data_IF_659397480918
#
_entry.id   IF_659397480918
#
_cell.length_a   1.000
_cell.length_b   1.000
_cell.length_c   1.000
_cell.angle_alpha   90.00
_cell.angle_beta   90.00
_cell.angle_gamma   90.00
#
_symmetry.space_group_name_H-M   'P 1'
#
loop_
_entity.id
_entity.type
_entity.pdbx_description
1 polymer ?
#
# COMPACT_ATOMS: atom_id res chain seq x y z
N UNK A 1 -42.47 9.67 -60.65
CA UNK A 1 -43.17 8.66 -60.14
C UNK A 1 -41.88 8.34 -58.58
N UNK A 2 -42.50 7.90 -57.62
CA UNK A 2 -43.94 8.27 -57.05
C UNK A 2 -43.97 7.94 -55.22
N UNK A 3 -43.83 8.92 -54.60
CA UNK A 3 -44.83 9.02 -54.16
C UNK A 3 -45.81 8.63 -52.83
N UNK A 4 -46.41 8.82 -51.68
CA UNK A 4 -47.03 8.08 -50.40
C UNK A 4 -45.58 7.75 -48.96
N UNK A 5 -45.74 8.10 -48.01
CA UNK A 5 -46.83 9.01 -47.35
C UNK A 5 -47.74 8.58 -46.42
N UNK A 6 -48.07 9.03 -44.91
CA UNK A 6 -48.93 8.38 -44.32
C UNK A 6 -48.08 6.93 -42.99
N UNK A 7 -48.45 7.52 -41.86
CA UNK A 7 -48.76 8.26 -40.30
C UNK A 7 -50.04 7.54 -40.19
N UNK A 8 -50.02 7.23 -39.09
CA UNK A 8 -50.92 7.26 -37.69
C UNK A 8 -50.18 6.32 -36.55
N UNK A 9 -50.39 7.02 -34.94
CA UNK A 9 -51.34 8.43 -34.29
C UNK A 9 -52.41 8.15 -33.64
N UNK A 10 -52.31 7.91 -32.82
CA UNK A 10 -53.23 8.38 -30.60
C UNK A 10 -52.78 7.44 -29.87
N UNK A 11 -52.93 7.98 -28.73
CA UNK A 11 -53.60 8.30 -27.64
C UNK A 11 -54.97 7.77 -27.21
N UNK A 12 -55.33 7.84 -26.08
CA UNK A 12 -54.82 8.24 -24.61
C UNK A 12 -55.78 7.72 -23.50
N UNK A 13 -56.12 7.74 -22.15
CA UNK A 13 -55.97 8.91 -21.25
C UNK A 13 -55.92 8.62 -20.06
N UNK A 14 -55.63 9.66 -18.83
CA UNK A 14 -56.06 9.33 -17.53
C UNK A 14 -57.18 9.59 -17.28
N UNK A 15 -58.04 10.06 -16.06
CA UNK A 15 -57.70 10.52 -15.15
C UNK A 15 -57.82 9.97 -13.29
N UNK A 16 -57.42 10.94 -12.70
CA UNK A 16 -58.69 11.00 -10.92
C UNK A 16 -59.48 10.45 -10.44
N UNK A 17 -59.84 9.95 -8.87
CA UNK A 17 -58.83 10.95 -7.79
C UNK A 17 -59.63 10.16 -6.12
N UNK A 18 -59.60 10.77 -5.04
CA UNK A 18 -59.18 12.06 -4.78
C UNK A 18 -59.12 11.52 -2.75
N UNK A 19 -58.25 12.81 -2.17
CA UNK A 19 -58.38 13.27 -0.93
C UNK A 19 -59.76 13.06 0.44
N UNK A 20 -59.55 13.60 1.44
CA UNK A 20 -58.66 13.83 2.22
C UNK A 20 -58.85 13.55 3.73
N UNK A 21 -57.95 14.53 4.68
CA UNK A 21 -58.42 14.80 5.95
C UNK A 21 -57.53 14.25 7.12
N UNK A 22 -56.74 14.81 8.29
CA UNK A 22 -57.29 15.41 8.90
C UNK A 22 -57.34 14.59 10.69
N UNK A 23 -56.58 15.12 11.87
CA UNK A 23 -55.81 16.51 12.03
C UNK A 23 -55.27 15.84 13.58
N UNK A 24 -54.60 16.85 13.93
CA UNK A 24 -54.12 17.31 15.57
C UNK A 24 -53.50 16.22 16.42
N UNK A 25 -52.90 16.41 17.54
CA UNK A 25 -52.44 17.76 18.08
C UNK A 25 -51.90 17.64 19.39
N UNK A 26 -50.45 18.43 19.70
CA UNK A 26 -50.14 18.41 21.06
C UNK A 26 -49.63 17.60 22.14
N UNK A 27 -48.73 17.33 23.12
CA UNK A 27 -47.68 18.24 23.34
C UNK A 27 -46.72 18.26 24.46
N UNK A 28 -46.18 18.91 25.06
CA UNK A 28 -45.15 19.14 26.55
C UNK A 28 -44.48 18.39 27.35
N UNK A 29 -43.95 18.68 27.76
CA UNK A 29 -43.41 19.39 28.87
C UNK A 29 -42.85 17.33 29.18
N UNK A 30 -42.00 17.23 30.79
CA UNK A 30 -40.65 18.21 31.40
C UNK A 30 -40.01 17.18 32.50
N UNK A 31 -38.67 18.25 32.45
CA UNK A 31 -37.60 17.92 33.60
C UNK A 31 -37.33 16.75 34.64
N UNK A 32 -35.98 16.16 34.48
CA UNK A 32 -35.22 16.35 36.02
C UNK A 32 -36.08 15.25 37.05
N UNK A 33 -35.42 14.64 37.77
CA UNK A 33 -34.88 14.71 38.65
C UNK A 33 -33.71 13.41 39.23
N UNK A 34 -32.39 13.30 39.50
CA UNK A 34 -31.62 12.32 40.50
C UNK A 34 -32.26 12.06 41.15
N UNK A 35 -31.41 9.79 41.24
CA UNK A 35 -31.92 9.51 42.45
C UNK A 35 -30.23 8.69 42.56
N UNK A 36 -29.38 9.08 43.02
CA UNK A 36 -28.45 8.57 43.37
C UNK A 36 -28.35 7.48 44.47
N UNK A 37 -28.03 5.82 43.81
CA UNK A 37 -27.86 4.92 44.38
C UNK A 37 -26.54 4.10 44.14
N UNK A 38 -25.92 4.60 45.62
CA UNK A 38 -24.95 3.84 46.54
C UNK A 38 -23.93 3.00 46.02
N UNK A 39 -22.67 3.67 45.76
CA UNK A 39 -21.35 1.98 45.29
C UNK A 39 -21.76 1.24 46.22
N UNK A 40 -21.75 -0.08 45.80
CA UNK A 40 -21.20 -1.08 46.63
C UNK A 40 -19.83 -2.16 45.78
N UNK A 41 -18.84 -1.78 45.64
CA UNK A 41 -17.57 -2.87 45.85
C UNK A 41 -17.88 -4.49 44.82
N UNK A 42 -17.67 -4.54 44.48
CA UNK A 42 -16.31 -5.73 44.46
C UNK A 42 -15.65 -6.16 43.23
N UNK A 43 -14.48 -6.96 43.05
CA UNK A 43 -13.59 -7.01 42.48
C UNK A 43 -13.15 -7.06 41.00
N UNK A 44 -12.51 -6.88 40.15
CA UNK A 44 -12.11 -7.04 38.91
C UNK A 44 -12.83 -6.21 37.65
N UNK A 45 -12.06 -4.78 37.52
CA UNK A 45 -12.67 -4.18 36.34
C UNK A 45 -12.50 -4.60 35.37
N UNK A 46 -12.91 -5.78 34.79
CA UNK A 46 -12.85 -5.61 33.13
C UNK A 46 -13.52 -4.52 32.59
N UNK A 47 -13.19 -3.68 31.43
CA UNK A 47 -13.33 -2.36 30.63
C UNK A 47 -14.18 -2.95 29.86
N UNK A 48 -15.49 -2.86 29.79
CA UNK A 48 -16.37 -3.14 28.57
C UNK A 48 -17.53 -2.02 28.61
N UNK A 49 -18.13 -2.12 27.38
CA UNK A 49 -19.11 -1.11 27.25
C UNK A 49 -20.44 -1.94 27.28
N UNK A 50 -21.13 -0.60 28.28
CA UNK A 50 -22.34 -0.98 28.48
C UNK A 50 -23.31 -1.79 27.59
N UNK A 51 -23.60 -2.05 26.84
CA UNK A 51 -24.12 -3.13 26.02
C UNK A 51 -23.53 -4.22 24.80
N UNK A 52 -22.14 -4.54 25.88
CA UNK A 52 -21.09 -5.83 26.14
C UNK A 52 -22.01 -6.95 26.31
N UNK A 53 -22.67 -8.05 25.49
CA UNK A 53 -23.13 -9.20 25.96
C UNK A 53 -22.10 -10.22 25.61
N UNK A 54 -20.98 -10.39 25.30
CA UNK A 54 -20.20 -11.32 25.06
C UNK A 54 -19.64 -11.67 26.33
N UNK A 55 -19.73 -12.80 26.52
CA UNK A 55 -18.78 -13.07 27.71
C UNK A 55 -17.29 -13.79 27.87
N UNK A 56 -17.10 -13.90 26.62
CA UNK A 56 -15.36 -14.33 26.34
C UNK A 56 -14.42 -13.13 26.22
N UNK A 57 -15.34 -11.47 25.78
CA UNK A 57 -14.35 -10.38 26.01
C UNK A 57 -13.30 -10.11 27.02
N UNK A 58 -12.23 -9.81 26.93
CA UNK A 58 -11.49 -9.24 27.73
C UNK A 58 -11.69 -8.34 27.85
N UNK A 59 -11.89 -7.11 27.13
CA UNK A 59 -11.84 -5.53 27.48
C UNK A 59 -12.55 -4.92 26.14
N UNK A 60 -13.47 -4.22 26.07
CA UNK A 60 -14.51 -3.26 24.61
C UNK A 60 -14.50 -2.25 24.62
N UNK A 61 -14.12 -1.44 26.67
CA UNK A 61 -14.21 0.08 26.32
C UNK A 61 -12.59 0.60 26.58
N UNK A 62 -12.72 0.23 24.99
CA UNK A 62 -11.66 0.85 24.03
C UNK A 62 -11.81 2.13 24.15
N UNK A 63 -10.72 3.27 24.89
CA UNK A 63 -10.53 4.57 24.73
C UNK A 63 -10.18 5.32 23.69
N UNK A 64 -10.71 6.83 23.09
CA UNK A 64 -10.00 7.51 22.38
C UNK A 64 -8.57 7.98 22.79
N UNK A 65 -7.83 8.13 22.03
CA UNK A 65 -6.37 8.09 21.45
C UNK A 65 -6.45 9.65 21.48
N UNK A 66 -6.29 10.29 22.49
CA UNK A 66 -6.45 11.67 22.16
C UNK A 66 -4.20 11.91 22.17
N UNK A 67 -4.15 12.18 20.97
CA UNK A 67 -2.51 12.95 20.79
C UNK A 67 -2.64 14.38 21.48
N UNK A 68 -1.33 14.39 22.67
CA UNK A 68 -1.16 15.27 22.85
C UNK A 68 0.58 15.96 22.61
N UNK A 69 0.22 16.82 21.78
CA UNK A 69 2.10 17.37 21.38
C UNK A 69 2.20 18.69 22.09
N UNK A 70 3.41 18.84 22.80
CA UNK A 70 4.01 20.15 23.17
C UNK A 70 4.33 21.26 22.25
N UNK A 71 4.11 21.12 21.05
CA UNK A 71 3.63 21.57 20.03
C UNK A 71 3.26 21.48 19.55
N UNK A 72 2.24 22.18 18.01
CA UNK A 72 1.23 21.86 17.41
C UNK A 72 2.08 21.46 15.71
N UNK A 73 2.26 19.74 15.67
CA UNK A 73 2.83 19.47 14.54
C UNK A 73 2.00 20.03 13.18
N UNK A 74 2.95 20.08 12.11
CA UNK A 74 2.05 20.40 10.54
C UNK A 74 1.49 19.06 10.12
N UNK A 75 0.03 19.32 9.38
CA UNK A 75 0.08 17.80 8.35
C UNK A 75 1.30 17.31 7.99
N UNK A 76 2.40 17.71 7.32
CA UNK A 76 3.46 16.60 6.98
C UNK A 76 4.18 16.11 7.67
N UNK A 77 4.35 16.41 8.87
CA UNK A 77 5.09 16.07 10.56
C UNK A 77 3.88 15.13 10.70
N UNK A 78 2.83 14.99 11.29
CA UNK A 78 1.83 13.98 11.22
C UNK A 78 2.04 13.31 10.47
N UNK A 79 1.99 13.56 9.00
CA UNK A 79 2.03 12.03 7.87
C UNK A 79 3.29 11.55 8.43
N UNK A 80 4.48 12.25 8.57
CA UNK A 80 5.82 11.47 8.61
C UNK A 80 5.88 10.31 9.87
N UNK A 81 5.49 11.58 11.22
CA UNK A 81 5.21 10.35 12.49
C UNK A 81 4.50 9.15 12.33
N UNK A 82 2.92 9.56 11.53
CA UNK A 82 2.29 8.01 11.14
C UNK A 82 2.77 7.32 10.17
N UNK A 83 3.74 7.32 9.29
CA UNK A 83 4.91 6.58 8.15
C UNK A 83 5.81 5.47 9.74
N UNK A 84 6.18 6.53 10.31
CA UNK A 84 7.15 6.14 11.16
C UNK A 84 6.73 4.51 12.36
N UNK A 85 5.23 5.20 12.70
CA UNK A 85 4.77 4.49 13.45
C UNK A 85 4.25 3.25 12.95
N UNK A 86 3.56 3.29 11.73
CA UNK A 86 3.53 2.46 10.49
C UNK A 86 4.11 1.15 10.53
N UNK A 87 5.40 2.01 10.38
CA UNK A 87 6.49 0.66 10.13
C UNK A 87 7.13 0.04 11.22
N UNK A 88 6.82 0.66 12.39
CA UNK A 88 7.01 -0.31 13.99
C UNK A 88 5.82 -1.29 13.93
N UNK A 89 4.73 -1.18 13.29
CA UNK A 89 3.52 -2.03 13.77
C UNK A 89 3.64 -3.23 13.58
N UNK A 90 4.53 -3.97 12.71
CA UNK A 90 4.98 -5.27 12.60
C UNK A 90 5.44 -6.34 14.13
N UNK A 91 5.62 -5.38 14.66
CA UNK A 91 6.46 -6.33 15.69
C UNK A 91 6.00 -7.06 16.78
N UNK A 92 4.27 -6.81 17.24
CA UNK A 92 3.53 -7.37 17.86
C UNK A 92 2.33 -8.39 17.57
N UNK A 93 2.66 -9.10 16.78
CA UNK A 93 2.14 -10.31 16.56
C UNK A 93 0.52 -10.01 15.88
N UNK A 94 -0.21 -8.94 15.70
CA UNK A 94 -1.05 -8.83 14.85
C UNK A 94 -0.78 -8.33 13.47
N UNK A 95 -1.08 -9.68 12.81
CA UNK A 95 -0.51 -9.71 11.65
C UNK A 95 -1.73 -8.69 10.42
N UNK A 96 -1.42 -7.54 10.25
CA UNK A 96 -2.43 -6.81 9.28
C UNK A 96 -2.99 -5.88 9.93
N UNK A 97 -2.89 -5.53 11.42
CA UNK A 97 -3.37 -4.11 12.25
C UNK A 97 -2.54 -3.06 12.24
N UNK A 98 -2.83 -2.16 11.73
CA UNK A 98 -2.40 -0.98 12.20
C UNK A 98 -1.98 -0.60 13.28
N UNK A 99 -1.26 0.03 14.09
CA UNK A 99 -1.24 0.36 15.32
C UNK A 99 -1.96 1.86 15.67
N UNK A 100 -2.78 1.99 16.40
CA UNK A 100 -3.71 2.84 17.58
C UNK A 100 -3.57 4.10 16.87
N UNK A 101 -2.01 4.19 17.40
CA UNK A 101 -1.23 5.40 17.36
C UNK A 101 -0.89 6.14 15.84
N UNK A 102 -0.72 5.50 14.98
CA UNK A 102 -0.56 5.36 13.56
C UNK A 102 -1.67 5.85 13.15
N UNK A 103 -3.09 5.19 13.25
CA UNK A 103 -4.06 5.59 12.09
C UNK A 103 -4.61 6.54 13.33
N UNK A 104 -4.53 7.29 14.42
CA UNK A 104 -4.83 8.36 15.04
C UNK A 104 -3.99 9.59 14.63
N UNK A 105 -3.07 9.61 14.11
CA UNK A 105 -1.56 10.43 13.37
C UNK A 105 -2.17 10.69 11.86
N UNK A 106 -2.47 9.39 10.98
CA UNK A 106 -3.13 9.50 10.08
C UNK A 106 -4.19 10.14 9.78
N UNK A 107 -5.03 9.65 10.72
CA UNK A 107 -6.52 10.37 10.21
C UNK A 107 -6.44 12.26 11.21
N UNK A 108 -5.68 12.42 12.11
CA UNK A 108 -5.07 13.49 12.13
C UNK A 108 -4.43 14.44 11.09
N UNK A 109 -3.25 13.62 10.58
CA UNK A 109 -2.53 14.46 9.70
C UNK A 109 -3.85 14.88 8.00
N UNK A 110 -4.77 13.81 7.96
CA UNK A 110 -5.65 14.16 6.90
C UNK A 110 -6.65 15.26 7.42
N UNK A 111 -6.95 15.80 8.57
CA UNK A 111 -7.99 16.41 9.15
C UNK A 111 -7.20 18.00 9.07
N UNK A 112 -6.12 17.85 9.12
CA UNK A 112 -4.72 19.01 8.63
C UNK A 112 -4.71 19.43 7.68
N UNK A 113 -4.37 18.41 6.68
CA UNK A 113 -4.25 18.66 5.29
C UNK A 113 -5.66 19.22 4.67
N UNK A 114 -7.06 18.46 5.29
CA UNK A 114 -8.51 19.33 4.86
C UNK A 114 -8.46 20.66 4.57
N UNK A 115 -8.13 21.24 6.81
CA UNK A 115 -8.07 22.44 7.10
C UNK A 115 -7.20 23.37 6.04
N UNK A 116 -5.83 22.66 5.46
CA UNK A 116 -4.88 23.65 4.85
C UNK A 116 -5.45 24.05 3.03
N UNK A 117 -6.04 23.23 2.49
CA UNK A 117 -6.43 23.03 1.59
C UNK A 117 -8.12 23.89 1.51
N UNK A 118 -9.03 23.60 2.47
CA UNK A 118 -10.15 24.91 2.38
C UNK A 118 -10.01 26.45 2.55
N UNK A 119 -8.58 26.34 3.44
CA UNK A 119 -7.99 27.57 3.52
C UNK A 119 -7.51 28.17 2.08
N UNK A 120 -6.93 27.27 1.45
CA UNK A 120 -6.32 27.77 0.14
C UNK A 120 -6.83 27.15 -1.13
N UNK A 121 -8.07 27.08 -0.96
CA UNK A 121 -8.75 26.59 -2.20
C UNK A 121 -9.26 27.73 -3.19
N UNK A 122 -9.17 29.18 -2.92
CA UNK A 122 -9.06 30.22 -3.93
C UNK A 122 -7.97 30.18 -4.87
N UNK A 123 -6.96 29.24 -4.47
CA UNK A 123 -5.81 29.74 -5.20
C UNK A 123 -5.23 28.66 -6.38
N UNK A 124 -4.61 29.39 -8.07
CA UNK A 124 -4.59 28.47 -9.37
C UNK A 124 -3.84 27.84 -9.09
N UNK A 125 -3.74 26.70 -9.49
CA UNK A 125 -2.60 25.54 -9.53
C UNK A 125 -1.74 26.00 -10.68
N UNK A 126 -1.81 26.66 -11.83
CA UNK A 126 -0.62 26.64 -12.83
C UNK A 126 -0.67 28.03 -13.00
N UNK A 127 -0.81 29.23 -11.82
CA UNK A 127 -0.04 30.52 -12.20
C UNK A 127 0.99 31.14 -12.74
N UNK A 128 2.03 29.62 -11.89
CA UNK A 128 3.15 29.67 -11.77
C UNK A 128 4.14 30.89 -11.21
N UNK A 129 3.14 30.71 -9.41
CA UNK A 129 3.38 31.57 -8.24
C UNK A 129 4.23 29.95 -7.38
N UNK A 130 4.99 31.13 -6.49
CA UNK A 130 5.28 30.18 -5.47
C UNK A 130 4.14 29.45 -4.27
N UNK A 131 3.74 30.52 -4.16
CA UNK A 131 2.76 30.14 -3.40
C UNK A 131 1.33 28.91 -3.88
N UNK A 132 1.00 28.98 -5.14
CA UNK A 132 0.56 27.69 -6.12
C UNK A 132 1.40 26.61 -6.11
N UNK A 133 2.70 26.90 -6.16
CA UNK A 133 3.58 25.86 -6.11
C UNK A 133 3.43 24.72 -4.50
N UNK A 134 4.07 25.30 -3.59
CA UNK A 134 3.53 25.53 -2.29
C UNK A 134 2.35 24.72 -2.38
N UNK A 135 1.26 24.96 -2.25
CA UNK A 135 -0.33 24.90 -2.64
C UNK A 135 -0.62 23.45 -3.41
N UNK A 136 0.07 23.31 -4.38
CA UNK A 136 0.26 21.82 -5.21
C UNK A 136 1.30 20.67 -4.41
N UNK A 137 2.12 21.32 -3.56
CA UNK A 137 3.05 20.33 -2.55
C UNK A 137 1.82 19.45 -1.41
N UNK A 138 1.23 20.69 -1.06
CA UNK A 138 0.17 20.18 0.29
C UNK A 138 -1.01 19.10 -0.26
N UNK A 139 -1.61 19.12 -2.08
CA UNK A 139 -2.23 18.60 -2.43
C UNK A 139 -1.52 17.25 -2.43
N UNK A 140 -0.48 17.16 -3.43
CA UNK A 140 0.87 15.81 -3.51
C UNK A 140 0.83 14.98 -1.99
N UNK A 141 0.70 15.97 -0.88
CA UNK A 141 1.38 15.26 0.34
C UNK A 141 -0.14 14.68 0.64
N UNK A 142 -1.25 15.65 0.82
CA UNK A 142 -2.40 14.83 1.08
C UNK A 142 -2.82 13.67 0.47
N UNK A 143 -2.80 13.65 -1.04
CA UNK A 143 -2.97 12.82 -1.82
C UNK A 143 -2.06 11.41 -1.42
N UNK A 144 -1.03 11.67 -1.09
CA UNK A 144 0.06 10.31 -0.69
C UNK A 144 -0.54 9.74 0.85
N UNK A 145 -0.66 10.70 1.55
CA UNK A 145 -1.53 10.14 2.68
C UNK A 145 -2.44 9.43 2.97
N UNK A 146 -3.45 9.69 2.28
CA UNK A 146 -4.91 9.10 1.82
C UNK A 146 -4.38 7.84 1.29
N UNK A 147 -3.51 7.53 0.46
CA UNK A 147 -2.90 6.29 0.12
C UNK A 147 -2.20 5.40 0.94
N UNK A 148 -1.35 5.87 1.41
CA UNK A 148 -0.59 5.93 2.70
C UNK A 148 -1.60 4.76 3.64
N UNK A 149 -2.77 5.54 4.28
CA UNK A 149 -3.74 4.77 4.76
C UNK A 149 -4.40 4.15 4.19
N UNK A 150 -4.73 4.04 2.99
CA UNK A 150 -5.37 2.84 2.34
C UNK A 150 -4.49 1.52 2.31
N UNK A 151 -3.28 1.60 1.84
CA UNK A 151 -2.24 0.60 2.53
C UNK A 151 -1.89 -0.39 3.83
N UNK A 152 -1.78 0.86 4.56
CA UNK A 152 -1.43 0.57 6.44
C UNK A 152 -2.47 0.27 6.61
N UNK A 153 -3.64 0.58 6.13
CA UNK A 153 -5.63 -0.06 6.69
C UNK A 153 -6.08 -0.36 5.31
N UNK A 154 -5.70 -2.04 5.20
CA UNK A 154 -6.39 -1.99 3.84
C UNK A 154 -7.59 -1.68 3.23
N UNK A 155 -7.87 -0.70 2.49
CA UNK A 155 -8.65 0.03 2.33
C UNK A 155 -9.11 0.70 0.84
N UNK A 156 -9.80 -0.21 -0.06
CA UNK A 156 -10.00 0.02 -1.71
C UNK A 156 -11.00 1.11 -1.67
N UNK A 157 -11.78 1.88 -0.82
CA UNK A 157 -12.24 3.22 -0.53
C UNK A 157 -10.84 4.58 -0.58
N UNK A 158 -9.93 4.24 0.58
CA UNK A 158 -9.43 5.17 0.72
C UNK A 158 -8.19 5.14 -0.31
N UNK A 159 -7.81 3.76 -1.04
CA UNK A 159 -7.07 3.72 -2.33
C UNK A 159 -7.79 4.39 -3.92
N UNK A 160 -8.73 4.39 -3.46
CA UNK A 160 -9.84 4.77 -4.79
C UNK A 160 -9.77 6.45 -4.31
N UNK A 161 -10.24 6.95 -3.42
CA UNK A 161 -10.46 8.44 -2.61
C UNK A 161 -8.30 8.75 -3.19
N UNK A 162 -7.14 8.38 -3.02
CA UNK A 162 -6.24 9.44 -3.22
C UNK A 162 -5.99 9.11 -4.72
N UNK A 163 -6.48 7.71 -5.60
CA UNK A 163 -6.13 7.42 -7.00
C UNK A 163 -6.37 8.91 -7.52
N UNK A 164 -8.22 9.17 -7.02
CA UNK A 164 -9.40 10.37 -7.58
C UNK A 164 -8.38 11.23 -7.42
N UNK A 165 -7.79 11.91 -6.73
CA UNK A 165 -6.86 13.20 -5.81
C UNK A 165 -6.20 13.34 -7.19
N UNK A 166 -5.07 11.96 -6.88
CA UNK A 166 -3.76 12.48 -8.40
C UNK A 166 -4.45 12.35 -9.69
N UNK A 167 -5.31 11.55 -10.00
CA UNK A 167 -5.87 11.83 -11.29
C UNK A 167 -6.25 13.24 -11.28
N UNK A 168 -7.40 13.97 -10.16
CA UNK A 168 -7.71 15.26 -10.58
C UNK A 168 -6.29 16.43 -10.59
N UNK A 169 -5.24 16.42 -9.56
CA UNK A 169 -4.34 17.03 -9.95
C UNK A 169 -2.97 16.83 -10.93
N UNK A 170 -3.53 15.57 -12.41
CA UNK A 170 -2.77 15.18 -13.12
C UNK A 170 -3.52 15.98 -14.15
N UNK A 171 -4.71 16.16 -14.38
CA UNK A 171 -5.99 17.19 -15.01
C UNK A 171 -5.31 18.66 -14.78
N UNK A 172 -5.16 19.17 -13.41
CA UNK A 172 -5.11 20.07 -12.92
C UNK A 172 -3.70 20.75 -13.49
N UNK A 173 -2.84 19.94 -13.13
CA UNK A 173 -0.96 20.31 -13.67
C UNK A 173 -0.98 20.10 -15.21
N UNK A 174 -1.91 19.67 -16.09
CA UNK A 174 -1.67 19.10 -17.46
C UNK A 174 -0.92 18.35 -17.75
N UNK A 175 -0.60 17.31 -17.14
CA UNK A 175 0.53 15.90 -17.00
C UNK A 175 1.91 16.76 -17.13
N UNK A 176 2.26 17.87 -16.42
CA UNK A 176 3.79 18.48 -16.83
C UNK A 176 4.20 18.40 -15.19
N UNK A 177 3.47 17.68 -14.59
CA UNK A 177 4.14 17.90 -12.97
C UNK A 177 4.72 16.33 -12.37
N UNK A 178 6.03 16.53 -12.41
CA UNK A 178 6.67 14.82 -12.07
C UNK A 178 6.14 14.02 -10.71
N UNK A 179 6.16 14.65 -9.60
CA UNK A 179 5.79 14.37 -8.65
C UNK A 179 4.31 13.68 -8.51
N UNK A 180 3.12 14.47 -9.13
CA UNK A 180 2.06 14.13 -9.46
C UNK A 180 1.84 12.64 -9.99
N UNK A 181 2.47 13.01 -11.27
CA UNK A 181 2.24 11.29 -11.85
C UNK A 181 3.26 10.32 -11.34
N UNK A 182 4.20 10.21 -10.52
CA UNK A 182 4.70 9.33 -9.48
C UNK A 182 3.69 8.75 -8.60
N UNK A 183 3.10 9.68 -7.88
CA UNK A 183 2.04 9.69 -6.84
C UNK A 183 0.91 9.01 -7.70
N UNK A 184 0.24 9.24 -8.56
CA UNK A 184 -0.81 8.71 -9.37
C UNK A 184 0.09 7.09 -9.70
N UNK A 185 1.41 6.70 -10.42
CA UNK A 185 1.67 5.54 -10.25
C UNK A 185 1.49 4.58 -9.46
N UNK A 186 1.79 5.31 -8.15
CA UNK A 186 2.06 4.06 -6.81
C UNK A 186 0.63 4.22 -6.13
N UNK A 187 0.01 5.28 -6.54
CA UNK A 187 -1.83 4.51 -6.39
C UNK A 187 -2.59 3.53 -7.19
N UNK A 188 -2.01 3.81 -8.43
CA UNK A 188 -2.39 2.63 -9.30
C UNK A 188 -1.72 1.20 -9.02
N UNK A 189 -0.60 1.37 -8.74
CA UNK A 189 -0.04 0.06 -8.17
C UNK A 189 -0.51 -0.39 -6.33
N UNK A 190 -0.49 0.40 -6.08
CA UNK A 190 -1.27 -0.13 -4.95
C UNK A 190 -2.95 -0.23 -4.32
N UNK A 191 -3.54 -0.05 -5.33
CA UNK A 191 -4.69 -0.24 -6.16
C UNK A 191 -4.93 -1.74 -6.25
N UNK A 192 -3.91 -1.99 -7.42
CA UNK A 192 -3.67 -3.23 -8.15
C UNK A 192 -3.43 -4.56 -6.68
N UNK A 193 -2.44 -4.35 -5.72
CA UNK A 193 -1.92 -5.04 -4.78
C UNK A 193 -3.71 -5.48 -3.87
N UNK A 194 -3.96 -4.42 -3.56
CA UNK A 194 -5.75 -4.12 -3.12
C UNK A 194 -6.41 -5.40 -3.64
N UNK A 195 -6.66 -5.17 -5.20
CA UNK A 195 -7.62 -6.31 -5.73
C UNK A 195 -6.96 -7.90 -5.38
N UNK A 196 -5.55 -7.31 -5.93
CA UNK A 196 -4.86 -8.93 -5.57
C UNK A 196 -5.07 -9.87 -4.16
N UNK A 197 -4.57 -9.01 -3.38
CA UNK A 197 -4.49 -9.70 -2.03
C UNK A 197 -6.10 -9.76 -1.59
N UNK A 198 -7.14 -9.25 -1.63
CA UNK A 198 -8.76 -9.47 -1.58
C UNK A 198 -8.74 -10.51 -2.65
N UNK A 199 -8.36 -10.85 -3.70
CA UNK A 199 -8.65 -12.28 -4.46
C UNK A 199 -8.17 -13.64 -3.69
N UNK A 200 -6.65 -13.45 -3.13
CA UNK A 200 -5.86 -14.50 -2.91
C UNK A 200 -6.85 -14.57 -0.90
N UNK A 201 -7.19 -13.57 -0.20
CA UNK A 201 -7.80 -13.61 0.84
C UNK A 201 -9.19 -14.79 0.69
N UNK A 202 -9.84 -14.47 -0.21
CA UNK A 202 -11.01 -15.26 -0.70
C UNK A 202 -10.83 -16.62 -1.52
N UNK A 203 -9.45 -16.73 -1.52
CA UNK A 203 -9.54 -18.39 -2.15
C UNK A 203 -8.91 -18.80 -0.78
N UNK A 204 -8.33 -18.41 -0.09
CA UNK A 204 -7.84 -19.34 1.18
C UNK A 204 -9.73 -19.33 1.68
N UNK A 205 -9.81 -18.56 1.98
CA UNK A 205 -11.68 -19.15 2.60
C UNK A 205 -12.23 -19.92 2.22
N UNK A 206 -12.19 -20.05 0.75
CA UNK A 206 -12.89 -20.91 -0.59
C UNK A 206 -11.80 -22.24 0.01
N UNK A 207 -10.52 -22.39 0.36
CA UNK A 207 -9.97 -23.32 0.66
C UNK A 207 -9.86 -24.14 1.72
N UNK A 208 -10.63 -23.43 2.93
CA UNK A 208 -10.77 -23.62 4.00
C UNK A 208 -12.23 -24.12 4.49
N UNK A 209 -12.69 -24.20 3.92
CA UNK A 209 -14.19 -24.75 3.51
C UNK A 209 -14.58 -25.65 3.15
N UNK A 210 -14.57 -27.12 4.19
CA UNK A 210 -14.44 -28.44 4.34
C UNK A 210 -15.02 -29.41 3.12
N UNK A 211 -16.11 -28.83 2.92
CA UNK A 211 -17.36 -29.52 1.85
C UNK A 211 -17.26 -29.46 0.25
N UNK A 212 -16.23 -28.22 0.14
CA UNK A 212 -16.28 -27.79 -0.75
C UNK A 212 -14.14 -27.97 -2.04
N UNK A 213 -12.99 -28.85 -2.10
CA UNK A 213 -12.15 -28.65 -2.77
C UNK A 213 -11.86 -27.96 -4.00
N UNK A 214 -11.36 -26.32 -3.96
CA UNK A 214 -11.76 -25.68 -5.25
C UNK A 214 -10.56 -26.60 -6.26
N UNK A 215 -11.25 -26.50 -7.46
CA UNK A 215 -10.28 -27.42 -8.69
C UNK A 215 -9.20 -26.51 -8.45
N UNK A 216 -8.52 -27.08 -9.63
CA UNK A 216 -7.13 -26.74 -10.41
C UNK A 216 -7.22 -25.53 -11.48
N UNK A 217 -8.78 -25.69 -11.83
CA UNK A 217 -9.46 -24.60 -12.87
C UNK A 217 -9.77 -23.02 -12.11
N UNK A 218 -10.42 -23.54 -11.31
CA UNK A 218 -10.75 -22.04 -9.96
C UNK A 218 -9.47 -21.88 -9.15
N UNK A 219 -8.41 -22.74 -9.20
CA UNK A 219 -7.40 -21.72 -8.20
C UNK A 219 -6.58 -21.04 -9.00
N UNK A 220 -6.20 -21.53 -10.29
CA UNK A 220 -5.48 -21.00 -11.31
C UNK A 220 -6.17 -19.76 -11.82
N UNK A 221 -7.55 -19.74 -12.08
CA UNK A 221 -8.15 -18.36 -12.18
C UNK A 221 -8.70 -17.49 -11.57
N UNK A 222 -8.05 -17.75 -9.84
CA UNK A 222 -8.65 -17.04 -8.83
C UNK A 222 -7.33 -15.99 -9.07
N UNK A 223 -5.74 -16.81 -8.81
CA UNK A 223 -5.06 -16.71 -8.92
C UNK A 223 -4.35 -15.64 -10.27
N UNK A 224 -4.61 -15.62 -11.34
CA UNK A 224 -4.24 -15.14 -12.47
C UNK A 224 -4.85 -13.58 -12.32
N UNK A 225 -3.83 -12.86 -12.48
CA UNK A 225 -3.77 -11.33 -12.68
C UNK A 225 -5.33 -11.11 -13.46
N UNK A 226 -5.99 -10.19 -12.57
CA UNK A 226 -7.52 -10.16 -13.30
C UNK A 226 -7.03 -9.11 -14.21
N UNK A 227 -8.21 -8.48 -15.36
CA UNK A 227 -8.11 -7.14 -16.49
C UNK A 227 -8.24 -6.32 -15.88
N UNK A 228 -8.54 -5.70 -14.96
CA UNK A 228 -8.83 -4.28 -14.03
C UNK A 228 -7.78 -4.26 -13.63
N UNK A 229 -6.85 -5.44 -12.63
CA UNK A 229 -5.49 -4.86 -12.32
C UNK A 229 -4.34 -4.78 -12.94
N UNK A 230 -4.86 -5.65 -14.27
CA UNK A 230 -3.84 -5.75 -15.35
C UNK A 230 -3.46 -3.98 -15.50
N UNK A 231 -4.65 -3.35 -16.09
CA UNK A 231 -5.36 -1.73 -16.27
C UNK A 231 -4.72 -0.55 -15.69
N UNK A 232 -4.80 -1.41 -14.58
CA UNK A 232 -4.03 -0.44 -13.29
C UNK A 232 -2.49 -0.45 -13.54
N UNK A 233 -1.89 -2.03 -13.38
CA UNK A 233 -0.24 -2.26 -13.43
C UNK A 233 -0.01 -1.46 -14.42
N UNK A 234 -0.55 -1.60 -15.62
CA UNK A 234 -0.30 -1.04 -17.23
C UNK A 234 0.11 0.47 -16.97
N UNK A 235 -1.31 1.08 -16.50
CA UNK A 235 -1.33 2.70 -15.88
C UNK A 235 -0.44 3.25 -15.14
N UNK A 236 0.23 2.18 -14.18
CA UNK A 236 1.15 2.67 -12.97
C UNK A 236 2.54 2.24 -13.31
N UNK A 237 2.90 1.89 -14.50
CA UNK A 237 4.13 2.04 -14.99
C UNK A 237 4.50 2.94 -16.19
N UNK A 238 3.16 3.32 -16.54
CA UNK A 238 3.16 4.79 -17.96
C UNK A 238 3.25 5.94 -16.63
N UNK A 239 2.58 5.70 -15.57
CA UNK A 239 2.79 6.81 -14.65
C UNK A 239 3.72 7.15 -14.26
N UNK A 240 4.69 6.46 -13.71
CA UNK A 240 6.36 5.92 -13.63
C UNK A 240 6.75 6.61 -14.70
N UNK A 241 6.89 6.34 -15.93
CA UNK A 241 8.00 6.36 -17.25
C UNK A 241 7.37 7.69 -17.49
N UNK A 242 6.08 8.12 -17.13
CA UNK A 242 6.13 9.98 -17.45
C UNK A 242 6.33 10.51 -16.27
N UNK A 243 6.37 10.34 -15.39
CA UNK A 243 6.66 11.33 -13.97
C UNK A 243 8.03 11.40 -13.84
N UNK A 244 8.77 10.33 -13.70
CA UNK A 244 10.28 10.23 -13.70
C UNK A 244 11.01 10.56 -14.83
N UNK A 245 10.51 10.70 -16.17
CA UNK A 245 11.05 11.35 -17.10
C UNK A 245 11.28 12.85 -17.08
N UNK A 246 9.76 13.64 -16.31
CA UNK A 246 9.84 14.80 -15.71
C UNK A 246 10.75 15.23 -15.35
N UNK A 247 11.01 14.56 -13.86
CA UNK A 247 12.21 14.45 -12.62
C UNK A 247 13.13 14.65 -13.16
N UNK A 248 13.65 13.88 -14.06
CA UNK A 248 15.45 13.71 -14.77
C UNK A 248 15.65 15.34 -14.92
N UNK A 249 14.72 16.43 -15.24
CA UNK A 249 15.01 17.28 -15.16
C UNK A 249 14.77 18.82 -13.83
N UNK A 250 14.64 17.89 -12.74
CA UNK A 250 15.15 18.51 -11.73
C UNK A 250 16.20 17.82 -10.37
N UNK A 251 16.27 18.37 -9.53
CA UNK A 251 17.76 18.25 -8.87
C UNK A 251 17.86 16.55 -8.58
N UNK A 252 18.67 15.77 -8.97
CA UNK A 252 19.12 14.47 -9.02
C UNK A 252 18.75 13.86 -7.48
N UNK A 253 18.56 14.39 -6.52
CA UNK A 253 18.14 13.51 -5.27
C UNK A 253 16.95 13.49 -4.95
N UNK A 254 15.61 14.47 -5.91
CA UNK A 254 14.32 14.88 -6.17
C UNK A 254 14.26 13.52 -6.96
N UNK A 255 14.73 13.20 -8.57
CA UNK A 255 14.61 12.20 -9.49
C UNK A 255 15.09 10.86 -8.61
N UNK A 256 16.00 10.68 -7.69
CA UNK A 256 16.16 9.38 -7.48
C UNK A 256 15.22 9.28 -5.96
N UNK A 257 14.84 10.06 -5.27
CA UNK A 257 14.02 9.76 -4.43
C UNK A 257 12.38 9.31 -4.60
N UNK A 258 12.21 10.12 -5.58
CA UNK A 258 10.67 9.68 -6.23
C UNK A 258 11.26 8.10 -7.21
N UNK A 259 11.84 8.20 -7.33
CA UNK A 259 12.91 6.41 -8.37
C UNK A 259 12.35 5.71 -7.72
N UNK A 260 13.12 5.45 -6.04
CA UNK A 260 13.17 4.73 -4.66
C UNK A 260 11.87 4.60 -4.66
N UNK A 261 11.26 5.72 -4.59
CA UNK A 261 9.80 5.49 -3.87
C UNK A 261 8.64 4.58 -4.48
N UNK A 262 8.97 4.70 -6.03
CA UNK A 262 8.53 4.14 -7.26
C UNK A 262 9.27 2.25 -7.10
N UNK A 263 10.04 2.12 -6.86
CA UNK A 263 10.39 0.98 -7.02
C UNK A 263 10.13 0.21 -6.04
N UNK A 264 9.52 0.38 -4.69
CA UNK A 264 9.82 0.07 -3.30
C UNK A 264 7.73 -0.49 -3.61
N UNK A 265 7.08 0.23 -4.32
CA UNK A 265 5.67 -0.08 -4.65
C UNK A 265 5.25 -0.87 -5.47
N UNK A 266 6.76 -0.93 -6.84
CA UNK A 266 6.88 -2.49 -7.74
C UNK A 266 7.14 -3.57 -6.76
N UNK A 267 7.86 -3.31 -5.84
CA UNK A 267 8.66 -4.27 -4.76
C UNK A 267 7.58 -4.97 -3.95
N UNK A 268 7.05 -4.28 -2.94
CA UNK A 268 5.56 -5.07 -2.61
C UNK A 268 4.53 -5.05 -3.57
N UNK A 269 4.53 -5.23 -4.78
CA UNK A 269 3.56 -5.44 -5.64
C UNK A 269 4.04 -6.91 -5.91
N UNK A 270 5.74 -6.68 -6.80
CA UNK A 270 6.58 -7.50 -7.09
C UNK A 270 6.35 -9.21 -6.29
N UNK A 271 6.26 -9.06 -5.11
CA UNK A 271 6.37 -10.25 -4.29
C UNK A 271 5.03 -10.81 -3.85
N UNK A 272 4.17 -10.24 -4.50
CA UNK A 272 2.38 -11.03 -5.01
C UNK A 272 2.08 -11.44 -6.23
N UNK A 273 2.90 -11.82 -6.99
CA UNK A 273 3.33 -12.83 -8.32
C UNK A 273 4.47 -13.65 -8.29
N UNK A 274 4.36 -14.35 -6.99
CA UNK A 274 5.30 -15.43 -6.85
C UNK A 274 4.58 -16.87 -7.17
N UNK A 275 3.82 -17.03 -7.95
CA UNK A 275 3.32 -17.77 -8.82
C UNK A 275 3.21 -18.04 -10.13
N UNK A 276 3.87 -19.16 -10.85
CA UNK A 276 4.23 -19.40 -12.23
C UNK A 276 3.18 -18.98 -13.21
N UNK A 277 2.00 -18.99 -13.29
CA UNK A 277 0.87 -17.91 -14.09
C UNK A 277 1.22 -16.65 -14.36
N UNK A 278 1.73 -16.09 -13.75
CA UNK A 278 2.22 -14.60 -13.33
C UNK A 278 3.77 -13.86 -13.76
N UNK A 279 4.44 -15.28 -14.22
CA UNK A 279 5.87 -14.91 -14.37
C UNK A 279 6.26 -13.96 -15.10
N UNK A 280 5.33 -13.76 -16.39
CA UNK A 280 5.54 -12.26 -17.32
C UNK A 280 5.35 -11.32 -16.46
N UNK A 281 4.51 -10.99 -15.73
CA UNK A 281 4.48 -9.72 -15.35
C UNK A 281 5.19 -9.52 -14.08
N UNK A 282 5.41 -10.71 -13.30
CA UNK A 282 6.62 -10.38 -11.96
C UNK A 282 7.57 -10.28 -12.41
N UNK A 283 8.15 -10.66 -13.74
CA UNK A 283 9.63 -10.13 -14.74
C UNK A 283 9.39 -8.70 -15.07
N UNK A 284 8.58 -8.07 -15.33
CA UNK A 284 8.35 -7.14 -15.73
C UNK A 284 8.38 -5.98 -14.98
N UNK A 285 7.37 -6.75 -13.68
CA UNK A 285 7.45 -5.56 -12.54
C UNK A 285 9.20 -5.00 -11.82
N UNK A 286 9.68 -6.50 -11.51
CA UNK A 286 10.90 -6.55 -10.92
C UNK A 286 12.17 -6.03 -11.57
N UNK A 287 11.74 -6.22 -13.40
CA UNK A 287 12.71 -5.65 -14.49
C UNK A 287 12.60 -3.92 -14.32
N UNK A 288 11.27 -3.37 -13.68
CA UNK A 288 10.98 -1.43 -13.91
C UNK A 288 11.31 -1.47 -12.45
N UNK A 289 11.36 -1.86 -11.32
CA UNK A 289 12.39 -1.66 -10.22
C UNK A 289 13.57 -1.60 -9.56
N UNK A 290 14.29 -2.96 -10.96
CA UNK A 290 15.69 -2.42 -10.49
C UNK A 290 16.29 -1.86 -11.43
N UNK A 291 14.90 -1.31 -12.65
CA UNK A 291 15.85 -0.22 -13.90
C UNK A 291 15.69 1.35 -13.15
N UNK A 292 14.38 1.48 -11.53
CA UNK A 292 14.41 2.81 -11.41
C UNK A 292 15.22 2.99 -10.08
N UNK A 293 15.54 2.28 -9.06
CA UNK A 293 16.65 2.01 -8.40
C UNK A 293 18.28 2.13 -9.41
N UNK A 294 18.65 1.05 -10.39
CA UNK A 294 19.86 1.59 -10.83
C UNK A 294 20.03 3.16 -11.54
N UNK A 295 18.80 3.62 -12.01
CA UNK A 295 18.65 5.33 -12.18
C UNK A 295 18.85 5.90 -11.22
N UNK A 296 18.30 5.53 -10.35
CA UNK A 296 18.30 6.28 -9.25
C UNK A 296 20.10 6.46 -8.60
N UNK A 297 20.73 5.30 -8.23
CA UNK A 297 22.03 4.60 -7.77
C UNK A 297 22.79 5.74 -8.84
N UNK A 298 22.32 5.58 -10.23
CA UNK A 298 23.79 6.50 -11.03
C UNK A 298 23.08 7.92 -11.35
N UNK A 299 22.09 8.27 -10.33
CA UNK A 299 21.81 9.95 -10.22
C UNK A 299 22.15 10.69 -8.55
N UNK A 300 22.05 9.46 -7.79
CA UNK A 300 22.20 9.97 -6.42
C UNK A 300 22.68 8.78 -5.81
N UNK A 301 23.95 8.39 -5.81
CA UNK A 301 23.77 6.79 -5.36
C UNK A 301 24.44 6.83 -3.48
N UNK A 302 24.76 8.15 -3.05
CA UNK A 302 24.48 8.10 -1.51
C UNK A 302 23.16 8.17 -0.92
N UNK A 303 22.02 8.14 -1.83
CA UNK A 303 21.28 7.98 -1.30
C UNK A 303 20.44 6.13 -1.14
N UNK A 304 21.14 5.03 -1.83
CA UNK A 304 21.29 3.85 -2.09
C UNK A 304 22.03 3.21 -1.27
N UNK A 305 23.61 4.06 -1.63
CA UNK A 305 24.60 2.93 -0.91
C UNK A 305 25.17 3.33 -0.04
N UNK A 306 24.49 3.97 1.38
CA UNK A 306 24.46 4.31 2.55
C UNK A 306 23.20 4.28 3.49
N UNK A 307 21.66 3.92 2.78
CA UNK A 307 20.82 3.47 3.35
C UNK A 307 20.32 1.93 3.39
N UNK A 308 20.58 1.19 4.34
CA UNK A 308 20.19 -0.59 4.59
C UNK A 308 18.09 -1.12 4.36
N UNK A 309 17.45 0.17 4.44
CA UNK A 309 16.10 -0.24 3.55
C UNK A 309 16.03 -0.35 1.93
N UNK A 310 16.53 0.56 1.31
CA UNK A 310 16.46 0.90 -0.15
C UNK A 310 18.01 -0.55 -0.82
N UNK A 311 18.87 -0.63 -0.09
CA UNK A 311 19.61 -2.09 -0.52
C UNK A 311 18.73 -3.56 -0.22
N UNK A 312 18.34 -3.26 0.83
CA UNK A 312 17.12 -4.78 0.61
C UNK A 312 16.10 -4.54 0.20
N UNK A 313 15.27 -3.64 -0.36
CA UNK A 313 14.59 -3.38 -1.60
C UNK A 313 14.90 -3.59 -2.78
N UNK A 314 16.10 -3.34 -3.15
CA UNK A 314 17.17 -3.91 -4.45
C UNK A 314 17.26 -5.14 -4.79
N UNK A 315 18.21 -5.72 -3.11
CA UNK A 315 18.18 -6.83 -2.88
C UNK A 315 16.94 -7.50 -3.34
N UNK A 316 16.00 -7.55 -2.94
CA UNK A 316 14.67 -7.99 -3.30
C UNK A 316 14.22 -8.39 -4.47
N UNK A 317 14.41 -7.22 -4.99
CA UNK A 317 13.93 -7.44 -6.24
C UNK A 317 14.77 -8.22 -7.44
N UNK A 318 15.71 -8.05 -7.25
CA UNK A 318 17.12 -8.76 -7.82
C UNK A 318 16.88 -10.44 -7.42
N UNK A 319 16.63 -10.50 -6.15
CA UNK A 319 16.60 -12.54 -6.03
C UNK A 319 15.42 -12.48 -6.40
N UNK A 320 14.19 -11.75 -6.19
CA UNK A 320 12.79 -12.44 -6.82
C UNK A 320 12.69 -12.31 -8.02
N UNK A 321 13.37 -11.54 -9.03
CA UNK A 321 13.83 -11.48 -10.48
C UNK A 321 14.67 -12.95 -10.63
N UNK A 322 15.38 -13.55 -10.04
CA UNK A 322 16.05 -14.46 -10.56
C UNK A 322 15.25 -15.83 -10.15
N UNK A 323 13.94 -16.09 -9.33
CA UNK A 323 12.92 -16.93 -8.66
C UNK A 323 12.52 -16.98 -10.56
N UNK A 324 12.11 -15.96 -10.75
CA UNK A 324 11.30 -15.73 -11.99
C UNK A 324 12.24 -16.28 -13.25
N UNK A 325 13.29 -16.22 -13.35
CA UNK A 325 13.97 -16.59 -14.68
C UNK A 325 13.92 -18.55 -14.65
N UNK A 326 13.62 -19.30 -16.02
CA UNK A 326 13.90 -20.45 -16.22
C UNK A 326 14.93 -20.93 -15.90
N UNK A 327 15.24 -21.43 -14.67
CA UNK A 327 16.35 -21.88 -14.08
C UNK A 327 16.78 -23.29 -14.44
N UNK A 328 16.42 -23.93 -15.35
CA UNK A 328 17.04 -25.07 -16.36
C UNK A 328 18.58 -25.09 -16.56
N UNK A 329 19.16 -24.44 -15.91
CA UNK A 329 20.49 -24.74 -16.45
C UNK A 329 21.54 -24.39 -15.33
N UNK A 330 21.85 -25.51 -14.95
CA UNK A 330 23.60 -25.31 -14.05
C UNK A 330 24.78 -24.31 -14.29
N UNK A 331 24.68 -24.23 -15.82
CA UNK A 331 25.96 -23.61 -16.76
C UNK A 331 26.74 -22.15 -16.32
N UNK A 332 27.38 -22.12 -15.69
CA UNK A 332 28.07 -20.83 -15.32
C UNK A 332 27.31 -19.18 -16.33
N UNK A 333 26.86 -19.32 -17.62
CA UNK A 333 25.84 -18.69 -18.37
C UNK A 333 24.24 -18.39 -17.87
N UNK A 334 24.36 -18.94 -16.74
CA UNK A 334 22.67 -18.88 -16.03
C UNK A 334 22.53 -17.33 -15.86
N UNK A 335 21.68 -16.97 -15.96
CA UNK A 335 21.55 -15.40 -15.76
C UNK A 335 20.59 -14.61 -14.46
N UNK A 336 20.26 -16.51 -13.94
CA UNK A 336 19.87 -16.00 -12.49
C UNK A 336 21.10 -15.59 -11.56
N UNK A 337 21.64 -16.64 -11.89
CA UNK A 337 23.19 -16.81 -10.61
C UNK A 337 23.55 -15.18 -10.46
N UNK A 338 24.16 -14.44 -11.61
CA UNK A 338 24.39 -12.75 -12.08
C UNK A 338 22.96 -12.43 -10.93
N UNK A 339 21.69 -12.49 -10.98
CA UNK A 339 20.78 -11.76 -10.39
C UNK A 339 20.77 -11.92 -8.67
N UNK A 340 21.52 -13.59 -7.99
CA UNK A 340 21.29 -14.24 -6.84
C UNK A 340 22.46 -13.26 -6.30
N UNK A 341 24.08 -13.50 -6.80
CA UNK A 341 25.05 -12.51 -6.40
C UNK A 341 24.90 -11.31 -6.00
N UNK A 342 24.28 -10.33 -6.88
CA UNK A 342 24.22 -9.18 -6.77
C UNK A 342 23.38 -8.74 -5.79
N UNK A 343 22.34 -9.74 -5.53
CA UNK A 343 21.11 -10.13 -4.37
C UNK A 343 22.21 -10.32 -3.09
N UNK A 344 22.93 -11.25 -3.24
CA UNK A 344 23.61 -10.91 -1.51
C UNK A 344 24.64 -9.75 -1.80
N UNK A 345 24.82 -9.02 -2.43
CA UNK A 345 26.45 -8.19 -2.24
C UNK A 345 25.34 -6.87 -1.57
N UNK A 346 23.84 -7.11 -2.02
CA UNK A 346 23.47 -5.87 -1.40
C UNK A 346 22.61 -5.87 -0.21
N UNK A 347 22.01 -7.12 0.22
CA UNK A 347 21.41 -7.70 1.56
C UNK A 347 22.11 -7.53 2.30
N UNK A 348 23.55 -8.28 2.23
CA UNK A 348 24.81 -8.05 3.45
C UNK A 348 24.98 -6.62 3.71
N UNK A 349 25.09 -5.68 2.47
CA UNK A 349 25.67 -4.52 2.39
C UNK A 349 24.62 -3.75 3.53
N UNK A 350 23.17 -4.55 3.46
CA UNK A 350 21.79 -3.71 4.47
C UNK A 350 21.94 -4.77 5.61
N UNK A 351 22.59 -5.14 5.52
CA UNK A 351 22.81 -6.51 7.27
C UNK A 351 23.99 -4.75 7.88
N UNK A 352 25.04 -4.79 7.12
CA UNK A 352 26.07 -4.20 7.77
C UNK A 352 25.97 -2.61 7.99
N UNK A 353 24.90 -2.44 7.54
CA UNK A 353 24.05 -0.84 7.71
C UNK A 353 23.28 -0.97 8.76
N UNK A 354 22.82 -1.57 9.28
CA UNK A 354 21.79 -2.24 10.68
C UNK A 354 22.17 -2.25 11.93
N UNK A 355 21.51 -2.30 13.20
CA UNK A 355 22.27 -2.18 14.33
C UNK A 355 22.33 -3.70 14.96
N UNK A 356 22.57 -3.69 15.69
CA UNK A 356 22.38 -5.47 16.94
C UNK A 356 21.71 -5.98 16.19
N UNK A 357 20.37 -5.60 16.16
CA UNK A 357 18.95 -6.48 16.33
C UNK A 357 18.64 -6.80 14.87
N UNK A 358 18.82 -5.48 13.90
CA UNK A 358 18.36 -5.91 12.18
C UNK A 358 16.81 -6.00 11.40
N UNK A 359 17.10 -5.90 10.68
CA UNK A 359 15.36 -6.09 9.82
C UNK A 359 15.15 -7.78 9.73
N UNK A 360 14.21 -7.96 9.78
CA UNK A 360 13.15 -9.38 9.91
C UNK A 360 13.38 -9.86 8.44
N UNK A 361 12.85 -8.96 7.20
CA UNK A 361 12.82 -8.94 5.98
C UNK A 361 14.02 -9.13 5.05
N UNK A 362 14.81 -8.18 5.04
CA UNK A 362 16.47 -8.17 4.94
C UNK A 362 16.89 -9.46 5.06
N UNK A 363 17.12 -10.02 6.11
CA UNK A 363 17.56 -11.10 6.81
C UNK A 363 16.86 -12.79 5.95
N UNK A 364 15.53 -12.40 6.03
CA UNK A 364 15.15 -13.69 5.46
C UNK A 364 15.55 -13.73 4.24
N UNK A 365 15.11 -12.41 3.40
CA UNK A 365 15.43 -12.28 2.08
C UNK A 365 17.23 -12.71 1.39
N UNK A 366 18.01 -12.21 2.84
CA UNK A 366 19.40 -13.15 2.61
C UNK A 366 19.82 -14.43 2.41
N UNK A 367 18.67 -14.88 3.82
CA UNK A 367 18.54 -16.37 3.73
C UNK A 367 18.49 -17.26 2.77
N UNK A 368 16.68 -16.97 1.79
CA UNK A 368 16.42 -17.33 0.56
C UNK A 368 17.47 -17.31 -0.64
N UNK A 369 17.70 -16.05 -0.68
CA UNK A 369 19.38 -15.54 -1.26
C UNK A 369 20.41 -16.46 -1.74
N UNK A 370 20.70 -16.74 -0.24
CA UNK A 370 21.79 -17.71 -0.15
C UNK A 370 21.66 -19.07 -0.45
N UNK A 371 20.15 -19.92 0.13
CA UNK A 371 19.65 -21.14 -0.25
C UNK A 371 19.92 -21.11 -2.21
N UNK A 372 19.14 -20.28 -2.44
CA UNK A 372 18.98 -20.52 -3.99
C UNK A 372 20.20 -20.26 -4.75
N UNK A 373 21.72 -19.39 -3.65
CA UNK A 373 22.60 -19.28 -4.42
C UNK A 373 23.23 -21.01 -4.03
N UNK A 374 22.85 -22.13 -3.67
CA UNK A 374 23.57 -23.53 -3.31
C UNK A 374 23.69 -23.99 -4.69
N UNK A 375 22.59 -23.53 -5.25
CA UNK A 375 22.44 -24.56 -6.76
C UNK A 375 23.36 -24.15 -8.09
N UNK A 376 23.66 -23.01 -7.64
CA UNK A 376 24.77 -22.55 -8.62
C UNK A 376 26.62 -22.91 -8.16
N UNK A 377 26.45 -23.42 -7.57
CA UNK A 377 28.18 -23.90 -6.88
C UNK A 377 27.89 -25.30 -6.86
N UNK A 378 29.59 -25.63 -7.96
CA UNK A 378 29.85 -26.85 -7.90
C UNK A 378 30.55 -27.76 -6.33
N UNK A 379 31.40 -26.81 -5.44
CA UNK A 379 32.17 -27.26 -4.90
C UNK A 379 30.96 -27.52 -3.19
N UNK A 380 31.38 -28.69 -2.91
CA UNK A 380 30.34 -29.50 -1.69
C UNK A 380 30.55 -28.40 -0.14
N UNK A 381 31.96 -28.44 0.04
CA UNK A 381 32.48 -27.36 1.23
C UNK A 381 32.05 -26.01 1.32
N UNK A 382 32.00 -25.59 -0.11
CA UNK A 382 31.71 -23.99 -0.18
C UNK A 382 29.87 -23.88 0.04
N UNK A 383 29.32 -25.03 -0.78
CA UNK A 383 27.94 -25.29 -0.85
C UNK A 383 27.19 -25.13 0.94
N UNK A 384 27.84 -26.28 1.63
CA UNK A 384 27.41 -25.69 3.03
C UNK A 384 27.80 -24.72 4.15
N UNK A 385 29.06 -24.28 3.51
CA UNK A 385 29.08 -22.99 4.03
C UNK A 385 27.93 -22.19 3.66
N UNK A 386 27.65 -21.52 2.38
CA UNK A 386 26.50 -21.31 2.42
C UNK A 386 24.82 -21.60 2.58
N UNK A 387 24.77 -22.81 3.19
CA UNK A 387 23.49 -24.20 3.38
C UNK A 387 23.48 -23.59 5.22
N UNK A 388 24.85 -23.46 5.74
CA UNK A 388 24.62 -22.93 7.06
C UNK A 388 24.27 -21.34 7.19
N UNK A 389 24.88 -20.57 6.35
CA UNK A 389 24.76 -19.36 6.60
C UNK A 389 23.14 -18.49 6.31
N UNK A 390 22.78 -19.48 5.42
CA UNK A 390 20.96 -19.35 4.94
C UNK A 390 20.45 -19.54 6.09
N UNK A 391 20.65 -20.94 6.73
CA UNK A 391 20.02 -21.68 7.85
C UNK A 391 20.69 -20.03 8.97
N UNK A 392 21.27 -19.28 9.17
CA UNK A 392 21.68 -18.96 10.38
C UNK A 392 20.32 -17.07 10.02
N UNK A 393 20.80 -16.43 8.65
CA UNK A 393 19.89 -15.50 8.84
C UNK A 393 18.19 -15.79 8.86
N UNK A 394 18.08 -17.10 8.48
CA UNK A 394 16.44 -17.22 8.32
C UNK A 394 15.98 -17.69 9.60
N UNK A 395 17.15 -18.09 10.44
CA UNK A 395 16.46 -18.54 11.89
C UNK A 395 16.95 -17.50 12.90
N UNK A 396 17.22 -16.63 12.27
CA UNK A 396 17.79 -14.82 12.73
C UNK A 396 16.44 -14.13 12.63
N UNK A 397 15.97 -14.37 11.85
CA UNK A 397 14.61 -13.41 10.79
C UNK A 397 13.30 -14.60 11.96
N UNK A 398 13.14 -15.36 11.93
CA UNK A 398 12.31 -16.23 12.85
C UNK A 398 12.47 -15.71 14.38
N UNK A 399 13.57 -15.23 14.39
CA UNK A 399 13.54 -14.88 16.27
C UNK A 399 12.77 -13.29 15.87
N UNK A 400 13.03 -12.41 14.93
CA UNK A 400 12.43 -10.85 14.76
C UNK A 400 10.76 -10.80 14.59
N UNK A 401 10.60 -11.77 13.89
CA UNK A 401 8.87 -11.50 13.20
C UNK A 401 8.57 -13.27 12.94
N UNK A 402 8.27 -13.74 14.20
CA UNK A 402 7.82 -15.26 14.27
C UNK A 402 6.70 -15.92 13.16
#
# INVERSE_FOLDING_TARGET
MADAASTHKRKASSPEASNPSASSSSGSSSSEKHESKKARKDTSDKQHADDCEDPECEGCAEGEIVLQFDTKPSAVELFQMAREEASKGSSEGSVGSLSRMAKALFDKAIEEFEILEKAEAHIELNDGTEIAGNMLETRVQHAACVVAVGNAVPSTEMLQEGMRMFEELVRRTEKANGNVLVGLGIAQISQARDQRGNAMKAMIVLAEDEDEEPSEEQTDAAVLVGKAELALVNHGLESFDKGLKLLKAKPESAFAQESIRAAQELEEYGVSLDLKVNHELGAKVFDKAIQHLEDAQKAKADLIDSNADVLSIFGSCLHSKARLVDNQSQSEDNPAKAYVDKAIELLVKAEELQDEEGDAKTLETLGQAYLMSTGFIEDEDIMMERFDAATEKLSRALQLDP
#
